data_IF_637665081823
#
_entry.id   IF_637665081823
#
_cell.length_a   1.000
_cell.length_b   1.000
_cell.length_c   1.000
_cell.angle_alpha   90.00
_cell.angle_beta   90.00
_cell.angle_gamma   90.00
#
_symmetry.space_group_name_H-M   'P 1'
#
loop_
_entity.id
_entity.type
_entity.pdbx_description
1 polymer ?
#
# COMPACT_ATOMS: atom_id res chain seq x y z
N UNK A 1 -23.95 -60.33 34.42
CA UNK A 1 -23.01 -59.97 32.87
C UNK A 1 -21.84 -59.74 33.47
N UNK A 2 -20.86 -59.27 33.43
CA UNK A 2 -19.67 -59.20 33.26
C UNK A 2 -19.55 -57.74 32.54
N UNK A 3 -19.42 -56.45 32.18
CA UNK A 3 -19.49 -55.22 31.94
C UNK A 3 -18.06 -55.40 31.73
N UNK A 4 -17.32 -55.29 30.45
CA UNK A 4 -15.61 -55.28 30.44
C UNK A 4 -15.65 -53.77 30.82
N UNK A 5 -14.74 -53.37 31.48
CA UNK A 5 -14.68 -51.75 31.16
C UNK A 5 -14.08 -51.17 29.97
N UNK A 6 -14.85 -50.11 29.69
CA UNK A 6 -13.94 -49.36 28.50
C UNK A 6 -12.91 -48.57 29.01
N UNK A 7 -12.17 -48.36 27.60
CA UNK A 7 -10.96 -47.68 27.93
C UNK A 7 -10.64 -46.43 28.40
N UNK A 8 -11.74 -45.99 28.57
CA UNK A 8 -12.03 -44.42 29.70
C UNK A 8 -12.04 -44.90 31.14
N UNK A 9 -12.75 -45.85 31.21
CA UNK A 9 -12.50 -46.63 32.73
C UNK A 9 -11.80 -46.74 33.15
N UNK A 10 -10.82 -47.18 32.62
CA UNK A 10 -9.46 -47.81 32.77
C UNK A 10 -8.25 -46.97 32.75
N UNK A 11 -8.16 -45.91 32.08
CA UNK A 11 -7.87 -44.85 31.98
C UNK A 11 -7.64 -43.82 33.57
N UNK A 12 -9.17 -43.77 33.12
CA UNK A 12 -9.50 -42.98 35.25
C UNK A 12 -9.15 -43.73 36.10
N UNK A 13 -9.48 -45.04 35.94
CA UNK A 13 -8.46 -45.75 37.78
C UNK A 13 -7.29 -45.92 37.69
N UNK A 14 -6.30 -45.56 36.63
CA UNK A 14 -4.99 -45.48 36.49
C UNK A 14 -4.20 -44.21 36.79
N UNK A 15 -5.33 -43.05 36.63
CA UNK A 15 -4.48 -41.86 36.33
C UNK A 15 -5.28 -40.99 37.49
N UNK A 16 -6.57 -41.64 38.57
CA UNK A 16 -7.25 -40.53 39.08
C UNK A 16 -8.03 -40.03 38.10
N UNK A 17 -9.38 -39.77 38.81
CA UNK A 17 -10.89 -39.19 37.98
C UNK A 17 -10.51 -38.00 37.89
N UNK A 18 -10.43 -37.29 36.37
CA UNK A 18 -10.44 -35.94 35.88
C UNK A 18 -8.80 -35.93 35.46
N UNK A 19 -7.76 -36.82 35.14
CA UNK A 19 -6.81 -36.57 34.98
C UNK A 19 -6.72 -36.13 33.06
N UNK A 20 -7.94 -36.78 32.58
CA UNK A 20 -7.97 -35.90 30.95
C UNK A 20 -8.66 -35.24 30.99
N UNK A 21 -9.48 -34.48 31.70
CA UNK A 21 -9.78 -32.95 31.35
C UNK A 21 -8.49 -31.62 32.07
N UNK A 22 -7.83 -32.26 33.06
CA UNK A 22 -6.74 -31.50 33.33
C UNK A 22 -5.72 -31.61 31.77
N UNK A 23 -5.70 -32.44 31.22
CA UNK A 23 -4.23 -32.52 30.13
C UNK A 23 -5.33 -32.43 28.83
N UNK A 24 -6.51 -32.03 28.34
CA UNK A 24 -7.18 -31.13 27.49
C UNK A 24 -7.26 -29.98 28.00
N UNK A 25 -7.58 -29.84 29.49
CA UNK A 25 -7.74 -27.84 29.35
C UNK A 25 -6.26 -27.62 29.22
N UNK A 26 -5.36 -28.30 30.09
CA UNK A 26 -3.71 -27.85 29.27
C UNK A 26 -3.15 -27.26 27.85
N UNK A 27 -3.86 -28.56 27.37
CA UNK A 27 -3.73 -28.56 25.69
C UNK A 27 -4.46 -26.83 25.29
N UNK A 28 -5.61 -26.94 25.93
CA UNK A 28 -6.89 -25.73 24.83
C UNK A 28 -5.62 -24.72 25.08
N UNK A 29 -5.48 -24.43 26.37
CA UNK A 29 -4.42 -23.16 27.00
C UNK A 29 -3.49 -23.05 25.72
N UNK A 30 -2.77 -24.40 25.40
CA UNK A 30 -1.56 -24.37 24.39
C UNK A 30 -2.01 -24.11 22.93
N UNK A 31 -2.98 -24.09 22.60
CA UNK A 31 -3.42 -24.34 21.26
C UNK A 31 -3.78 -22.76 20.98
N UNK A 32 -4.86 -22.18 21.83
CA UNK A 32 -5.05 -20.51 21.93
C UNK A 32 -4.27 -19.50 22.32
N UNK A 33 -3.04 -19.92 22.94
CA UNK A 33 -1.96 -18.78 22.76
C UNK A 33 -0.74 -19.40 21.66
N UNK A 34 -1.02 -20.37 21.20
CA UNK A 34 -0.32 -20.14 19.72
C UNK A 34 -1.03 -20.07 18.27
N UNK A 35 -2.23 -19.86 18.61
CA UNK A 35 -3.16 -18.99 17.79
C UNK A 35 -3.16 -17.91 17.74
N UNK A 36 -3.04 -17.15 18.73
CA UNK A 36 -3.59 -15.92 19.13
C UNK A 36 -1.79 -14.94 18.73
N UNK A 37 -1.10 -15.87 18.44
CA UNK A 37 0.60 -15.25 18.62
C UNK A 37 0.57 -15.33 17.13
N UNK A 38 0.72 -16.59 16.02
CA UNK A 38 -0.03 -16.86 14.95
C UNK A 38 -0.89 -15.60 14.41
N UNK A 39 -2.11 -15.24 14.48
CA UNK A 39 -2.49 -14.13 14.33
C UNK A 39 -2.17 -13.01 14.45
N UNK A 40 -1.24 -12.66 15.67
CA UNK A 40 -0.88 -11.06 15.66
C UNK A 40 0.56 -11.12 14.77
N UNK A 41 1.04 -12.30 14.63
CA UNK A 41 2.68 -12.16 13.85
C UNK A 41 1.81 -12.04 12.37
N UNK A 42 0.90 -12.80 11.66
CA UNK A 42 0.23 -12.21 10.23
C UNK A 42 -0.51 -10.89 10.29
N UNK A 43 -0.77 -10.12 11.30
CA UNK A 43 -1.38 -8.87 11.28
C UNK A 43 -0.12 -8.12 11.16
N UNK A 44 0.56 -8.01 11.57
CA UNK A 44 1.81 -7.16 11.62
C UNK A 44 2.51 -7.08 10.47
N UNK A 45 2.77 -8.87 9.82
CA UNK A 45 3.38 -8.85 8.62
C UNK A 45 2.15 -8.42 7.71
N UNK A 46 1.00 -8.06 7.41
CA UNK A 46 0.07 -7.54 6.74
C UNK A 46 0.06 -6.22 6.63
N UNK A 47 0.27 -5.44 7.87
CA UNK A 47 0.41 -4.19 8.12
C UNK A 47 1.77 -3.81 7.30
N UNK A 48 3.23 -4.61 7.57
CA UNK A 48 3.95 -3.80 7.23
C UNK A 48 3.77 -4.04 5.82
N UNK A 49 3.72 -4.86 5.11
CA UNK A 49 3.20 -4.77 3.27
C UNK A 49 2.43 -3.91 3.05
N UNK A 50 1.34 -3.37 3.54
CA UNK A 50 0.55 -2.38 3.24
C UNK A 50 1.01 -0.84 3.47
N UNK A 51 1.91 -0.97 4.16
CA UNK A 51 2.66 0.90 4.68
C UNK A 51 3.51 0.58 3.42
N UNK A 52 4.23 -0.03 3.05
CA UNK A 52 5.06 -0.72 2.15
C UNK A 52 4.77 -0.25 0.59
N UNK A 53 3.86 -0.62 0.49
CA UNK A 53 3.36 -0.17 -0.72
C UNK A 53 2.33 1.30 -0.73
N UNK A 54 2.24 1.58 0.21
CA UNK A 54 1.42 2.72 0.90
C UNK A 54 3.07 4.01 0.24
N UNK A 55 3.87 3.90 0.65
CA UNK A 55 4.96 4.25 0.67
C UNK A 55 5.58 4.49 -0.75
N UNK A 56 5.50 3.65 -1.57
CA UNK A 56 5.67 3.37 -2.74
C UNK A 56 4.92 4.02 -4.07
N UNK A 57 3.74 3.79 -3.72
CA UNK A 57 3.10 4.54 -4.11
C UNK A 57 3.01 6.11 -4.39
N UNK A 58 3.32 6.67 -2.91
CA UNK A 58 3.13 8.04 -2.61
C UNK A 58 4.89 8.62 -3.50
N UNK A 59 5.69 7.79 -2.87
CA UNK A 59 7.45 7.86 -4.00
C UNK A 59 7.08 8.39 -5.63
N UNK A 60 6.45 7.11 -6.08
CA UNK A 60 5.78 6.94 -6.98
C UNK A 60 5.26 8.44 -8.12
N UNK A 61 4.25 8.67 -7.35
CA UNK A 61 3.00 9.80 -7.51
C UNK A 61 4.02 11.53 -7.34
N UNK A 62 5.42 11.25 -6.05
CA UNK A 62 5.84 12.77 -5.89
C UNK A 62 6.69 12.68 -7.52
N UNK A 63 7.25 11.73 -7.81
CA UNK A 63 8.53 11.54 -8.50
C UNK A 63 7.78 12.16 -10.22
N UNK A 64 6.43 11.27 -10.19
CA UNK A 64 6.05 11.77 -11.32
C UNK A 64 5.32 13.40 -11.56
N UNK A 65 4.86 14.04 -10.26
CA UNK A 65 4.80 15.26 -10.40
C UNK A 65 6.05 15.95 -10.65
N UNK A 66 7.05 15.72 -10.22
CA UNK A 66 8.31 16.21 -10.29
C UNK A 66 9.20 16.60 -11.57
N UNK A 67 8.68 15.60 -12.52
CA UNK A 67 8.94 15.18 -13.64
C UNK A 67 8.46 14.89 -14.96
N UNK A 68 7.14 15.20 -14.70
CA UNK A 68 6.00 15.63 -15.83
C UNK A 68 6.03 17.08 -15.39
N UNK A 69 6.44 17.86 -16.37
CA UNK A 69 5.96 19.48 -16.84
C UNK A 69 4.82 19.19 -17.09
N UNK A 70 4.24 20.02 -16.23
CA UNK A 70 2.58 20.66 -16.40
C UNK A 70 2.56 22.19 -16.89
N UNK A 71 1.13 21.89 -17.54
CA UNK A 71 0.49 23.15 -17.94
C UNK A 71 0.35 24.07 -16.23
N UNK A 72 0.77 25.16 -16.47
CA UNK A 72 0.78 26.35 -15.23
C UNK A 72 -0.79 26.49 -14.77
N UNK A 73 -1.55 26.56 -15.78
CA UNK A 73 -3.01 27.02 -15.73
C UNK A 73 -4.09 25.51 -14.99
N UNK A 74 -3.46 24.58 -15.95
CA UNK A 74 -4.70 23.39 -15.72
C UNK A 74 -4.01 22.05 -15.40
N UNK A 75 -2.58 22.10 -14.82
CA UNK A 75 -1.80 20.69 -14.57
C UNK A 75 -1.94 19.30 -15.49
N UNK A 76 -2.30 20.18 -16.90
CA UNK A 76 -2.49 18.93 -17.81
C UNK A 76 -0.74 18.32 -18.13
N UNK A 77 -0.52 17.04 -17.98
CA UNK A 77 0.97 16.71 -18.04
C UNK A 77 0.91 17.04 -19.84
N UNK A 78 2.12 17.81 -20.39
CA UNK A 78 2.43 17.79 -21.39
C UNK A 78 3.25 16.68 -22.15
N UNK A 79 2.63 16.22 -23.32
CA UNK A 79 2.78 15.48 -24.23
C UNK A 79 3.55 15.91 -25.64
N UNK A 80 4.16 15.01 -25.92
CA UNK A 80 4.69 15.22 -27.59
C UNK A 80 5.69 16.89 -27.68
N UNK A 81 6.94 16.71 -27.35
CA UNK A 81 7.96 17.77 -27.57
C UNK A 81 8.41 17.32 -28.54
N UNK A 82 8.07 18.32 -29.62
CA UNK A 82 8.83 18.64 -30.64
C UNK A 82 10.27 19.62 -30.76
N UNK A 83 10.77 19.89 -29.60
CA UNK A 83 12.06 20.93 -29.81
C UNK A 83 12.12 22.12 -29.73
N UNK A 84 10.39 22.93 -30.02
CA UNK A 84 10.10 23.98 -29.16
C UNK A 84 9.81 24.48 -28.22
N UNK A 85 10.31 25.46 -26.74
CA UNK A 85 10.54 25.45 -25.82
C UNK A 85 9.23 26.48 -25.24
N UNK A 86 8.35 26.74 -26.40
CA UNK A 86 7.15 27.86 -26.06
C UNK A 86 6.27 27.40 -26.66
N UNK A 87 5.51 26.01 -25.68
CA UNK A 87 4.51 25.34 -25.33
C UNK A 87 2.84 25.84 -25.38
N UNK A 88 2.39 25.24 -26.15
CA UNK A 88 0.79 25.04 -26.41
C UNK A 88 0.03 24.02 -25.39
N UNK A 89 -0.57 24.13 -24.77
CA UNK A 89 -1.53 23.13 -23.86
C UNK A 89 -2.09 22.54 -24.54
N UNK A 90 -2.32 21.21 -24.55
CA UNK A 90 -2.96 20.13 -25.33
C UNK A 90 -4.56 20.50 -25.53
N UNK A 91 -4.83 20.26 -24.10
CA UNK A 91 -6.45 20.70 -23.24
C UNK A 91 -6.84 21.38 -24.12
N UNK A 92 -7.87 21.15 -24.79
CA UNK A 92 -8.63 22.14 -25.94
C UNK A 92 -9.53 23.33 -25.06
N UNK A 93 -9.81 23.15 -23.82
CA UNK A 93 -10.29 23.99 -23.01
C UNK A 93 -9.86 25.13 -22.20
N UNK A 94 -8.13 25.11 -22.56
CA UNK A 94 -7.11 25.87 -21.95
C UNK A 94 -6.24 26.64 -22.65
N UNK A 95 -5.49 25.71 -23.88
CA UNK A 95 -5.04 26.23 -24.75
C UNK A 95 -3.97 27.50 -24.06
N UNK A 96 -3.38 27.16 -22.92
CA UNK A 96 -2.60 28.18 -22.21
C UNK A 96 -0.87 28.06 -23.10
N UNK A 97 -0.01 29.44 -23.82
CA UNK A 97 0.93 29.99 -23.69
C UNK A 97 1.76 29.69 -22.89
N UNK A 98 2.91 28.43 -22.82
CA UNK A 98 4.03 28.56 -21.26
C UNK A 98 5.57 28.29 -21.65
N UNK A 99 6.65 28.46 -21.11
CA UNK A 99 7.64 28.71 -21.10
C UNK A 99 7.77 26.54 -20.91
N UNK A 100 8.44 25.91 -21.32
CA UNK A 100 8.91 24.40 -21.35
C UNK A 100 10.12 24.94 -19.71
N UNK A 101 10.84 25.90 -20.19
CA UNK A 101 11.87 25.63 -19.39
C UNK A 101 11.51 26.03 -17.86
N UNK A 102 10.44 27.16 -17.67
CA UNK A 102 10.43 28.01 -16.17
C UNK A 102 8.83 27.54 -16.30
N UNK A 103 8.34 26.87 -16.73
CA UNK A 103 6.51 27.06 -16.69
C UNK A 103 6.19 28.21 -16.19
N UNK A 104 6.33 29.41 -16.78
CA UNK A 104 5.88 30.28 -16.95
C UNK A 104 4.73 30.68 -17.85
N UNK A 105 3.86 31.34 -17.33
CA UNK A 105 2.41 31.37 -18.02
C UNK A 105 2.24 32.52 -18.75
N UNK A 106 2.80 32.67 -20.45
CA UNK A 106 3.27 34.00 -21.06
C UNK A 106 1.80 34.01 -21.62
N UNK A 107 0.59 33.95 -21.38
CA UNK A 107 -1.03 33.94 -22.22
C UNK A 107 -1.10 33.76 -23.63
N UNK A 108 -0.28 34.94 -24.28
CA UNK A 108 -0.71 34.93 -26.19
C UNK A 108 0.24 34.01 -26.83
N UNK A 109 1.56 34.28 -26.19
CA UNK A 109 2.89 33.74 -27.12
C UNK A 109 4.16 33.61 -25.88
N UNK A 110 4.40 32.39 -25.99
CA UNK A 110 5.40 32.25 -25.08
C UNK A 110 7.08 32.30 -25.67
N UNK A 111 6.95 32.58 -27.16
CA UNK A 111 8.51 32.34 -27.72
C UNK A 111 9.42 33.74 -27.60
N UNK A 112 8.80 35.05 -27.72
CA UNK A 112 9.28 35.93 -26.91
C UNK A 112 10.05 35.67 -25.22
N UNK A 113 9.06 35.10 -24.49
CA UNK A 113 9.86 34.93 -23.56
C UNK A 113 11.22 33.53 -23.01
N UNK A 114 11.00 32.89 -24.59
CA UNK A 114 12.06 31.68 -24.22
C UNK A 114 13.66 32.76 -25.08
N UNK A 115 12.85 33.64 -25.64
CA UNK A 115 14.15 34.10 -26.64
C UNK A 115 14.89 35.17 -26.02
N UNK A 116 14.16 35.91 -24.89
CA UNK A 116 14.51 36.99 -23.99
C UNK A 116 15.01 36.36 -22.68
N UNK A 117 14.71 35.68 -22.13
CA UNK A 117 14.96 34.53 -20.58
C UNK A 117 16.21 33.66 -20.61
N UNK A 118 16.17 32.63 -22.08
CA UNK A 118 16.84 31.83 -22.37
C UNK A 118 17.67 31.18 -23.24
#
# INVERSE_FOLDING_TARGET
MCKTPSALNMIDAVLGKGAIIAVEEKLRGKVEFQCQEQILRKKVSRSNATDMNVRARKLFNDLANKLNLRCPRCEAVFHDYDGCNALTCADPGCRAKFCAICLKDCGSDAHQHVQDTH
#
